data_IF_479341776262
#
_entry.id   IF_479341776262
#
_cell.length_a   1.000
_cell.length_b   1.000
_cell.length_c   1.000
_cell.angle_alpha   90.00
_cell.angle_beta   90.00
_cell.angle_gamma   90.00
#
_symmetry.space_group_name_H-M   'P 1'
#
loop_
_entity.id
_entity.type
_entity.pdbx_description
1 polymer ?
#
# COMPACT_ATOMS: atom_id res chain seq x y z
N UNK A 1 16.22 10.62 3.36
CA UNK A 1 15.26 9.87 2.93
C UNK A 1 16.20 8.06 2.87
N UNK A 2 15.69 7.37 3.04
CA UNK A 2 16.39 6.27 3.13
C UNK A 2 16.73 5.37 1.87
N UNK A 3 18.12 4.84 1.60
CA UNK A 3 18.18 4.23 0.70
C UNK A 3 17.34 2.86 0.25
N UNK A 4 16.79 2.95 -0.71
CA UNK A 4 15.68 2.12 -1.39
C UNK A 4 16.92 1.25 -2.64
N UNK A 5 17.90 1.19 -3.09
CA UNK A 5 18.93 0.12 -3.65
C UNK A 5 19.01 -0.82 -3.58
N UNK A 6 18.68 -1.23 -2.88
CA UNK A 6 18.87 -2.93 -1.85
C UNK A 6 17.62 -3.13 -1.03
N UNK A 7 16.42 -2.51 -2.04
CA UNK A 7 14.77 -2.83 -1.03
C UNK A 7 13.97 -3.11 -2.41
N UNK A 8 13.89 -4.48 -2.06
CA UNK A 8 12.28 -5.10 -2.56
C UNK A 8 11.32 -4.36 -2.23
N UNK A 9 10.48 -3.93 -3.47
CA UNK A 9 8.97 -3.23 -2.78
C UNK A 9 7.72 -3.85 -3.49
N UNK A 10 6.40 -3.77 -2.87
CA UNK A 10 5.21 -4.76 -3.23
C UNK A 10 4.27 -3.20 -3.84
N UNK A 11 4.11 -2.47 -4.21
CA UNK A 11 3.04 -1.59 -4.43
C UNK A 11 1.81 -2.30 -4.61
N UNK A 12 0.86 -2.64 -3.81
CA UNK A 12 -0.28 -3.21 -3.60
C UNK A 12 -1.43 -2.44 -3.95
N UNK A 13 -2.54 -2.37 -4.74
CA UNK A 13 -3.34 -2.18 -5.53
C UNK A 13 -3.02 -0.75 -6.41
N UNK A 14 -1.47 -1.42 -7.05
CA UNK A 14 -0.76 0.49 -7.39
C UNK A 14 -1.38 0.84 -8.97
N UNK A 15 -2.98 0.17 -9.52
CA UNK A 15 -3.07 0.78 -10.48
C UNK A 15 -2.46 1.03 -11.66
N UNK A 16 -2.15 2.28 -11.92
CA UNK A 16 -1.51 3.11 -13.23
C UNK A 16 0.23 2.84 -12.93
N UNK A 17 0.08 2.50 -11.96
CA UNK A 17 1.73 2.98 -11.46
C UNK A 17 2.18 4.15 -10.73
N UNK A 18 1.83 4.77 -10.27
CA UNK A 18 1.84 6.56 -9.79
C UNK A 18 3.11 6.21 -8.57
N UNK A 19 3.06 5.23 -7.91
CA UNK A 19 4.25 5.24 -6.98
C UNK A 19 4.48 4.31 -7.46
N UNK A 20 4.81 2.87 -8.44
CA UNK A 20 5.47 2.28 -8.27
C UNK A 20 6.86 2.77 -9.60
N UNK A 21 6.41 3.30 -10.63
CA UNK A 21 6.86 3.66 -11.59
C UNK A 21 8.33 4.78 -10.91
N UNK A 22 8.09 5.59 -10.00
CA UNK A 22 9.37 6.93 -9.36
C UNK A 22 10.01 6.05 -8.65
N UNK A 23 9.59 5.05 -7.78
CA UNK A 23 10.26 3.42 -7.16
C UNK A 23 10.96 2.74 -7.71
N UNK A 24 10.42 2.59 -8.86
CA UNK A 24 11.36 1.50 -9.87
C UNK A 24 13.23 2.29 -9.75
N UNK A 25 13.10 3.53 -9.81
CA UNK A 25 14.09 4.60 -10.16
C UNK A 25 15.39 4.31 -9.13
N UNK A 26 14.79 4.03 -7.93
CA UNK A 26 15.74 4.02 -6.81
C UNK A 26 15.62 2.50 -6.35
N UNK A 27 14.64 1.53 -5.97
CA UNK A 27 14.71 0.27 -5.47
C UNK A 27 15.26 -0.92 -6.21
N UNK A 28 16.01 -1.76 -5.79
CA UNK A 28 16.26 -3.03 -6.60
C UNK A 28 15.23 -3.62 -7.55
N UNK A 29 14.07 -3.52 -6.56
CA UNK A 29 12.97 -3.96 -7.90
C UNK A 29 11.97 -3.91 -6.61
N UNK A 30 10.57 -3.32 -7.97
CA UNK A 30 9.47 -3.40 -7.10
C UNK A 30 8.13 -4.34 -8.42
N UNK A 31 7.29 -4.54 -7.73
CA UNK A 31 5.68 -5.56 -7.84
C UNK A 31 5.09 -5.01 -7.75
N UNK A 32 4.19 -4.34 -8.73
CA UNK A 32 3.04 -3.49 -8.87
C UNK A 32 2.18 -4.83 -8.40
N UNK A 33 1.24 -4.78 -7.57
CA UNK A 33 -0.07 -6.37 -7.92
C UNK A 33 -1.09 -5.02 -8.15
N UNK A 34 -2.21 -5.41 -9.34
CA UNK A 34 -3.56 -4.94 -9.30
C UNK A 34 -4.63 -5.73 -9.70
N UNK A 35 -5.90 -6.56 -9.23
CA UNK A 35 -6.94 -6.92 -9.29
C UNK A 35 -7.36 -6.20 -10.95
N UNK A 36 -6.98 -4.85 -11.35
CA UNK A 36 -8.14 -4.08 -12.48
C UNK A 36 -6.82 -4.89 -13.88
N UNK A 37 -7.46 -5.23 -15.02
CA UNK A 37 -6.48 -5.54 -15.53
C UNK A 37 -6.03 -3.98 -17.00
N UNK A 38 -7.27 -3.10 -17.08
CA UNK A 38 -6.83 -2.35 -17.26
C UNK A 38 -6.21 -0.75 -17.07
N UNK A 39 -5.98 -0.69 -15.37
CA UNK A 39 -5.09 -0.21 -15.15
C UNK A 39 -3.85 -0.53 -15.32
N UNK A 40 -3.47 -2.05 -15.08
CA UNK A 40 -1.64 -2.09 -15.16
C UNK A 40 -1.88 -2.36 -16.58
N UNK A 41 -2.83 -2.56 -17.90
CA UNK A 41 -2.01 -2.17 -19.05
C UNK A 41 -1.73 -0.55 -19.18
N UNK A 42 -2.42 -0.01 -18.46
CA UNK A 42 -1.61 1.57 -18.32
C UNK A 42 -0.63 1.63 -17.98
N UNK A 43 -0.07 0.88 -17.08
CA UNK A 43 1.47 1.06 -16.25
C UNK A 43 2.16 0.00 -17.05
N UNK A 44 1.90 -1.07 -17.51
CA UNK A 44 2.72 -1.67 -18.74
C UNK A 44 3.42 -0.63 -20.28
N UNK A 45 2.19 0.31 -20.60
CA UNK A 45 3.04 1.31 -21.40
C UNK A 45 3.98 1.93 -20.95
N UNK A 46 3.68 2.62 -19.54
CA UNK A 46 4.55 3.58 -18.96
C UNK A 46 5.84 3.03 -18.83
N UNK A 47 5.84 1.80 -17.91
CA UNK A 47 7.14 0.48 -17.90
C UNK A 47 7.67 0.56 -19.40
N UNK A 48 7.50 0.11 -20.21
CA UNK A 48 7.98 0.19 -21.74
C UNK A 48 8.66 1.08 -21.93
N UNK A 49 7.95 2.42 -22.13
CA UNK A 49 8.04 4.07 -22.61
C UNK A 49 9.41 4.18 -21.89
N UNK A 50 9.00 3.60 -20.46
CA UNK A 50 10.64 4.39 -19.64
C UNK A 50 11.57 3.24 -18.82
N UNK A 51 11.27 1.94 -20.30
CA UNK A 51 12.60 1.15 -19.95
C UNK A 51 12.72 0.60 -18.53
N UNK A 52 11.93 0.84 -17.38
CA UNK A 52 12.02 -0.12 -16.23
C UNK A 52 12.19 -1.32 -16.20
N UNK A 53 13.23 -2.28 -16.12
CA UNK A 53 13.67 -3.47 -16.22
C UNK A 53 13.07 -4.27 -15.01
N UNK A 54 13.05 -3.30 -13.64
CA UNK A 54 13.27 -3.89 -12.21
C UNK A 54 11.69 -3.40 -11.92
N UNK A 55 10.58 -3.12 -12.78
CA UNK A 55 9.27 -3.33 -12.20
C UNK A 55 8.63 -3.83 -12.86
N UNK A 56 8.02 -5.15 -11.84
CA UNK A 56 7.05 -6.56 -12.36
C UNK A 56 5.50 -6.08 -12.48
N UNK A 57 4.74 -6.13 -13.15
CA UNK A 57 3.12 -6.21 -12.95
C UNK A 57 2.71 -8.18 -12.72
N UNK A 58 1.63 -7.77 -11.76
CA UNK A 58 0.69 -9.16 -11.65
C UNK A 58 -0.17 -8.53 -11.39
N UNK A 59 -1.40 -9.29 -12.03
CA UNK A 59 -2.98 -9.36 -11.96
C UNK A 59 -3.25 -10.33 -10.93
N UNK A 60 -3.68 -10.39 -10.03
CA UNK A 60 -3.83 -11.03 -8.71
C UNK A 60 -4.71 -10.42 -7.57
N UNK A 61 -5.32 -11.24 -6.95
CA UNK A 61 -6.03 -11.10 -5.64
C UNK A 61 -4.90 -12.19 -4.96
N UNK A 62 -4.35 -11.32 -3.68
CA UNK A 62 -3.15 -11.91 -3.26
C UNK A 62 -4.20 -12.42 -1.43
N UNK A 63 -5.45 -11.94 -1.45
CA UNK A 63 -6.18 -12.68 -0.51
C UNK A 63 -6.66 -14.34 -0.43
N UNK A 64 -7.05 -14.44 -2.23
CA UNK A 64 -7.35 -15.62 -2.64
C UNK A 64 -5.88 -16.65 -3.06
N UNK A 65 -4.82 -15.78 -3.26
CA UNK A 65 -3.64 -16.66 -4.19
C UNK A 65 -2.50 -15.75 -3.66
N UNK A 66 -1.63 -15.75 -2.46
CA UNK A 66 -0.76 -14.91 -2.04
C UNK A 66 0.30 -15.18 -3.14
N UNK A 67 1.54 -14.76 -3.05
CA UNK A 67 2.74 -14.69 -3.51
C UNK A 67 3.99 -15.80 -2.52
N UNK A 68 5.08 -16.12 -2.96
CA UNK A 68 5.56 -17.11 -2.59
C UNK A 68 6.76 -15.86 -1.96
N UNK A 69 6.84 -14.39 -2.84
CA UNK A 69 7.73 -13.87 -2.52
C UNK A 69 7.46 -12.71 -1.31
N UNK A 70 8.77 -12.30 -0.49
CA UNK A 70 8.48 -12.03 0.52
C UNK A 70 9.26 -10.09 -0.04
N UNK A 71 8.55 -9.28 0.76
CA UNK A 71 9.15 -8.17 0.59
C UNK A 71 9.88 -7.48 1.34
N UNK A 72 10.53 -6.25 1.30
CA UNK A 72 11.63 -5.34 2.49
C UNK A 72 9.93 -4.32 2.61
N UNK A 73 9.45 -3.80 1.72
CA UNK A 73 8.42 -2.49 2.00
C UNK A 73 7.16 -3.19 0.90
N UNK A 74 6.21 -2.82 1.55
CA UNK A 74 5.02 -2.77 1.15
C UNK A 74 4.11 -1.19 1.19
N UNK A 75 3.46 -0.74 0.40
CA UNK A 75 2.83 0.30 0.12
C UNK A 75 1.40 -0.01 -0.42
N UNK A 76 0.91 0.28 -0.03
CA UNK A 76 -1.01 -0.05 0.31
C UNK A 76 -1.35 1.82 0.49
N UNK A 77 -1.76 2.86 -1.25
CA UNK A 77 -2.11 3.53 -1.30
C UNK A 77 -3.59 3.69 -1.70
N UNK A 78 -4.34 4.40 -0.98
CA UNK A 78 -5.78 4.45 -0.70
C UNK A 78 -6.49 3.22 -1.65
N UNK A 79 -6.49 1.53 -0.97
CA UNK A 79 -6.92 1.24 -1.36
C UNK A 79 -7.48 -0.03 -0.40
N UNK A 80 -7.02 0.30 0.97
CA UNK A 80 -7.43 -0.64 2.04
C UNK A 80 -8.84 -0.26 2.04
N UNK A 81 -9.70 1.11 2.22
CA UNK A 81 -10.95 0.83 2.24
C UNK A 81 -11.78 0.42 1.24
N UNK A 82 -11.49 -0.33 0.61
CA UNK A 82 -12.21 -1.25 -0.61
C UNK A 82 -11.90 -2.79 -0.01
N UNK A 83 -10.81 -2.93 0.82
CA UNK A 83 -10.71 -4.29 1.00
C UNK A 83 -11.80 -4.89 2.20
N UNK A 84 -12.22 -6.24 1.88
CA UNK A 84 -13.35 -6.62 3.03
C UNK A 84 -13.28 -6.64 4.57
N UNK A 85 -12.27 -7.09 4.75
CA UNK A 85 -11.79 -7.03 6.20
C UNK A 85 -10.14 -6.41 5.95
N UNK A 86 -10.13 -5.74 7.22
CA UNK A 86 -9.07 -4.84 7.87
C UNK A 86 -8.35 -6.28 8.18
N UNK A 87 -8.26 -7.07 9.16
CA UNK A 87 -7.53 -7.94 9.81
C UNK A 87 -6.81 -9.13 9.25
N UNK A 88 -7.67 -10.04 8.09
CA UNK A 88 -7.41 -10.37 7.01
C UNK A 88 -6.52 -9.60 6.28
N UNK A 89 -7.15 -8.59 5.65
CA UNK A 89 -5.99 -7.82 5.14
C UNK A 89 -4.56 -7.68 5.58
N UNK A 90 -3.85 -7.15 7.05
CA UNK A 90 -3.18 -6.68 7.57
C UNK A 90 -1.96 -8.39 7.84
N UNK A 91 -2.73 -9.42 7.75
CA UNK A 91 -2.07 -10.39 8.09
C UNK A 91 -2.12 -10.95 7.01
N UNK A 92 -2.44 -10.75 5.74
CA UNK A 92 -1.66 -11.28 4.56
C UNK A 92 -0.82 -10.17 4.21
N UNK A 93 -0.64 -8.78 4.66
CA UNK A 93 0.62 -8.14 4.27
C UNK A 93 1.53 -8.63 4.98
N UNK A 94 1.39 -9.32 6.28
CA UNK A 94 2.39 -9.31 7.03
C UNK A 94 2.87 -10.62 6.60
N UNK A 95 2.49 -11.59 5.98
CA UNK A 95 2.74 -12.74 5.14
C UNK A 95 4.02 -12.76 4.28
N UNK A 96 3.78 -11.51 3.53
CA UNK A 96 4.34 -11.30 2.32
C UNK A 96 5.47 -10.17 2.65
N UNK A 97 5.77 -9.72 3.99
CA UNK A 97 7.00 -8.81 4.57
C UNK A 97 7.80 -9.91 5.82
N UNK A 98 9.23 -9.50 5.03
CA UNK A 98 10.46 -9.80 4.98
C UNK A 98 10.19 -9.21 6.47
N UNK A 99 11.26 -10.37 7.77
CA UNK A 99 11.13 -9.62 8.93
C UNK A 99 12.26 -8.86 8.88
N UNK A 100 11.86 -7.53 9.53
CA UNK A 100 11.85 -5.71 9.85
C UNK A 100 11.76 -5.07 8.55
N UNK A 101 10.67 -5.72 8.30
CA UNK A 101 10.11 -5.47 6.54
C UNK A 101 9.44 -4.29 7.21
N UNK A 102 9.06 -3.28 6.09
CA UNK A 102 7.92 -2.25 6.45
C UNK A 102 6.67 -1.80 5.79
N UNK A 103 5.63 -1.78 6.52
CA UNK A 103 4.36 -1.34 6.01
C UNK A 103 4.04 0.29 5.88
N UNK A 104 3.80 0.70 4.48
CA UNK A 104 2.84 2.21 4.88
C UNK A 104 1.45 1.99 3.84
N UNK A 105 1.16 2.72 4.74
CA UNK A 105 -0.92 2.66 4.80
C UNK A 105 -1.18 3.94 4.95
N UNK A 106 -1.51 4.59 3.27
CA UNK A 106 -1.78 5.67 2.89
C UNK A 106 -3.44 5.85 2.32
N UNK A 107 -4.41 6.38 3.61
CA UNK A 107 -5.97 6.42 3.01
C UNK A 107 -6.66 7.57 3.63
N UNK A 108 -7.98 7.50 3.80
CA UNK A 108 -8.66 8.64 4.18
C UNK A 108 -9.19 8.42 5.92
N UNK A 109 -9.24 9.40 6.14
CA UNK A 109 -10.25 9.08 7.58
C UNK A 109 -11.24 9.36 7.33
N UNK A 110 -12.06 8.61 8.43
CA UNK A 110 -13.71 8.51 8.18
C UNK A 110 -13.91 9.96 8.71
N UNK A 111 -15.11 10.35 7.70
CA UNK A 111 -16.06 11.65 8.40
C UNK A 111 -17.11 11.35 9.14
N UNK A 112 -17.16 12.04 10.30
CA UNK A 112 -18.08 12.37 11.48
C UNK A 112 -19.58 11.11 10.22
N UNK A 113 -20.01 9.92 11.01
CA UNK A 113 -21.19 9.37 10.43
C UNK A 113 -21.18 8.65 9.45
N UNK A 114 -19.94 8.55 8.86
CA UNK A 114 -19.78 7.58 7.73
C UNK A 114 -19.12 6.30 7.58
N UNK A 115 -19.48 5.63 6.95
CA UNK A 115 -18.94 4.16 7.00
C UNK A 115 -17.72 3.56 5.86
N UNK A 116 -16.87 4.24 5.26
CA UNK A 116 -16.05 4.42 4.67
C UNK A 116 -14.82 5.19 4.47
N UNK A 117 -13.99 4.82 5.29
CA UNK A 117 -12.76 5.50 5.98
C UNK A 117 -12.60 4.61 7.09
N UNK A 118 -11.41 5.49 7.37
CA UNK A 118 -10.65 4.64 8.82
C UNK A 118 -10.54 6.04 9.74
N UNK A 119 -10.86 5.31 11.01
CA UNK A 119 -10.27 5.86 12.54
C UNK A 119 -8.84 5.55 12.45
N UNK A 120 -7.89 6.38 12.72
CA UNK A 120 -6.73 5.92 12.79
C UNK A 120 -6.10 5.60 13.94
N UNK A 121 -6.65 6.38 15.61
CA UNK A 121 -6.57 4.71 16.37
C UNK A 121 -6.85 3.25 16.61
N UNK A 122 -8.28 2.67 15.59
CA UNK A 122 -8.50 1.42 15.42
C UNK A 122 -7.62 1.18 14.55
N UNK A 123 -7.32 1.49 13.41
CA UNK A 123 -6.55 0.77 12.38
C UNK A 123 -5.01 0.84 13.07
N UNK A 124 -4.44 1.33 14.43
CA UNK A 124 -3.04 1.20 14.97
C UNK A 124 -3.64 0.14 16.23
N UNK A 125 -4.74 0.10 16.49
CA UNK A 125 -5.15 -1.14 17.19
C UNK A 125 -4.86 -2.24 16.52
N UNK A 126 -5.65 -2.56 15.22
CA UNK A 126 -5.44 -3.47 14.39
C UNK A 126 -4.22 -4.12 13.98
N UNK A 127 -3.34 -3.13 13.52
CA UNK A 127 -2.09 -3.27 13.66
C UNK A 127 -0.73 -3.66 14.48
N UNK A 128 -1.43 -3.83 15.97
CA UNK A 128 -0.68 -3.87 17.04
C UNK A 128 -1.42 -5.56 16.71
N UNK A 129 -2.49 -5.77 16.98
CA UNK A 129 -3.56 -7.18 17.29
C UNK A 129 -2.80 -8.28 16.27
N UNK A 130 -2.29 -7.66 14.98
CA UNK A 130 -1.52 -8.56 14.17
C UNK A 130 -0.30 -8.72 14.19
N UNK A 131 0.46 -7.99 15.32
CA UNK A 131 1.87 -8.00 15.88
C UNK A 131 2.89 -7.19 14.98
N UNK A 132 2.58 -6.20 14.73
CA UNK A 132 3.07 -4.97 13.90
C UNK A 132 3.66 -4.05 15.07
N UNK A 133 4.53 -3.51 14.72
CA UNK A 133 5.43 -2.67 16.10
C UNK A 133 5.79 -1.09 14.83
N UNK A 134 6.61 -0.57 15.87
CA UNK A 134 7.13 0.78 15.67
C UNK A 134 5.96 1.86 15.03
N UNK A 135 4.26 1.52 15.33
CA UNK A 135 3.59 2.10 14.39
C UNK A 135 3.54 3.41 14.65
N UNK A 136 3.94 4.38 13.58
CA UNK A 136 3.25 5.84 13.72
C UNK A 136 2.39 6.36 12.49
N UNK A 137 1.90 7.29 13.17
CA UNK A 137 0.98 7.89 12.14
C UNK A 137 0.64 9.35 12.04
N UNK A 138 0.23 9.64 10.96
CA UNK A 138 0.59 11.41 10.36
C UNK A 138 -0.47 11.56 9.40
N UNK A 139 -1.15 13.12 9.83
CA UNK A 139 -1.75 13.64 8.78
C UNK A 139 -0.98 14.15 7.75
N UNK A 140 -1.36 13.62 6.55
CA UNK A 140 -0.43 14.31 5.40
C UNK A 140 -1.21 15.62 4.92
N UNK A 141 -2.52 15.60 4.94
CA UNK A 141 -3.43 16.47 4.59
C UNK A 141 -4.52 16.55 4.51
N UNK A 142 -5.17 17.67 4.34
CA UNK A 142 -6.77 18.02 5.15
C UNK A 142 -7.60 18.87 3.83
N UNK A 143 -8.90 18.41 3.97
CA UNK A 143 -9.58 18.81 2.98
C UNK A 143 -11.48 18.80 3.25
N UNK A 144 -12.25 19.74 2.78
CA UNK A 144 -13.28 19.46 2.83
C UNK A 144 -14.44 18.82 1.86
N UNK A 145 -13.55 18.58 0.95
CA UNK A 145 -13.98 17.54 -0.57
C UNK A 145 -12.98 16.48 -0.66
N UNK A 146 -12.58 16.23 0.05
CA UNK A 146 -10.76 15.03 -0.59
C UNK A 146 -11.78 13.54 -0.37
N UNK A 147 -12.58 13.14 0.47
CA UNK A 147 -12.89 11.92 0.09
C UNK A 147 -14.69 11.69 -0.13
N UNK A 148 -15.20 11.26 -0.94
CA UNK A 148 -16.72 11.34 -1.35
C UNK A 148 -17.21 12.74 -0.86
N UNK A 149 -16.48 14.04 -1.43
CA UNK A 149 -17.25 14.97 -1.69
C UNK A 149 -17.16 15.82 -0.70
N UNK A 150 -16.75 14.97 1.02
CA UNK A 150 -16.79 15.45 2.10
C UNK A 150 -15.28 15.88 2.75
N UNK A 151 -15.98 16.15 4.43
CA UNK A 151 -14.43 16.60 5.11
C UNK A 151 -13.81 15.26 5.38
N UNK A 152 -12.27 15.33 5.19
CA UNK A 152 -11.53 14.13 5.69
C UNK A 152 -9.78 14.54 5.55
N UNK A 153 -9.46 13.80 5.83
CA UNK A 153 -7.78 13.82 6.07
C UNK A 153 -7.28 12.99 5.14
N UNK A 154 -6.16 13.17 4.63
CA UNK A 154 -5.42 11.78 3.88
C UNK A 154 -3.97 11.74 5.09
N UNK A 155 -4.14 10.58 5.71
CA UNK A 155 -2.88 10.05 6.84
C UNK A 155 -2.07 9.04 5.89
N UNK A 156 -0.78 9.05 6.29
CA UNK A 156 0.18 8.08 6.35
C UNK A 156 0.63 7.31 7.83
N UNK A 157 0.24 5.89 8.10
CA UNK A 157 0.67 4.88 9.27
C UNK A 157 1.59 4.01 8.33
N UNK A 158 2.55 4.25 9.35
CA UNK A 158 3.87 3.21 8.94
C UNK A 158 4.31 2.40 10.26
N UNK A 159 4.74 1.09 9.68
CA UNK A 159 4.84 -0.23 11.16
C UNK A 159 5.74 -0.96 10.41
N UNK A 160 6.37 -2.00 11.21
CA UNK A 160 6.97 -2.71 10.98
C UNK A 160 7.01 -4.15 11.61
N UNK A 161 7.60 -5.18 10.37
CA UNK A 161 7.06 -6.75 10.83
C UNK A 161 8.36 -7.27 11.43
N UNK A 162 7.89 -7.60 13.32
CA UNK A 162 9.02 -8.11 14.23
C UNK A 162 8.85 -9.57 14.54
#
# INVERSE_FOLDING_TARGET
MPDLSNKSILDFGGGTGLIALPLAKQAKSVTLVDIADKMLEQARIKIESQKLANLSLIQQDLLLEPLEEEFDLIIVSRVLHHMPNLDDSLAMFKEHLTHGGQLFITDFTLPDGETHGFIISELEESLIQQGFSEITSQILYSSDHLFLHKPSQLFLTSSKNI
#
